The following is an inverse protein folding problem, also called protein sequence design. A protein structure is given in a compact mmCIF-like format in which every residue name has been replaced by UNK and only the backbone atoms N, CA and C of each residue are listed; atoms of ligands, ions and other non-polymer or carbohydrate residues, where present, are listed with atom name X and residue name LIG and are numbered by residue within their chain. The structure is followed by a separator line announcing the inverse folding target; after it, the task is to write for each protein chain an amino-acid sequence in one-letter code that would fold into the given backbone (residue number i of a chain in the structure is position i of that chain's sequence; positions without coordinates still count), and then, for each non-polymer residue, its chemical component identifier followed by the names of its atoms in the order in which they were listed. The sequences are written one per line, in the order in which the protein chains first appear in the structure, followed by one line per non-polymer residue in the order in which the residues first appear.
data_IF_639782980398
#
_entry.id   IF_639782980398
#
_cell.length_a   1.000
_cell.length_b   1.000
_cell.length_c   1.000
_cell.angle_alpha   90.00
_cell.angle_beta   90.00
_cell.angle_gamma   90.00
#
_symmetry.space_group_name_H-M   'P 1'
#
loop_
_entity.id
_entity.type
_entity.pdbx_description
1 polymer ?
#
# COMPACT_ATOMS: atom_id res chain seq x y z
N UNK A 1 -39.53 23.14 21.54
CA UNK A 1 -38.67 22.87 20.75
C UNK A 1 -37.00 22.05 21.93
N UNK A 2 -36.29 21.27 21.36
CA UNK A 2 -35.77 20.88 22.12
C UNK A 2 -35.49 19.33 22.28
N UNK A 3 -35.63 18.22 21.82
CA UNK A 3 -34.94 16.78 21.86
C UNK A 3 -33.88 16.57 21.29
N UNK A 4 -32.85 16.58 22.76
CA UNK A 4 -31.59 16.61 22.55
C UNK A 4 -31.45 15.04 21.98
N UNK A 5 -31.08 14.74 21.12
CA UNK A 5 -30.39 13.82 20.26
C UNK A 5 -29.25 13.18 21.25
N UNK A 6 -29.58 12.38 22.20
CA UNK A 6 -28.77 10.77 22.81
C UNK A 6 -28.28 9.53 22.02
N UNK A 7 -27.61 10.48 21.17
CA UNK A 7 -26.63 9.11 20.31
C UNK A 7 -25.89 9.06 21.49
N UNK A 8 -25.98 7.63 22.08
CA UNK A 8 -25.17 7.19 22.80
C UNK A 8 -23.87 6.59 21.50
N UNK A 9 -22.68 7.04 21.55
CA UNK A 9 -21.76 7.31 20.88
C UNK A 9 -21.21 5.65 21.45
N UNK A 10 -21.72 4.84 19.91
CA UNK A 10 -21.07 3.04 19.98
C UNK A 10 -19.78 3.44 20.50
N UNK A 11 -19.22 3.02 21.16
CA UNK A 11 -17.57 2.88 21.33
C UNK A 11 -17.28 2.47 20.39
N UNK A 12 -16.05 3.62 20.05
CA UNK A 12 -15.09 3.85 18.97
C UNK A 12 -14.15 2.55 18.49
N UNK A 13 -14.40 1.36 17.42
CA UNK A 13 -13.36 0.57 17.41
C UNK A 13 -12.31 0.84 17.65
N UNK A 14 -10.93 0.39 18.21
CA UNK A 14 -9.55 0.41 18.39
C UNK A 14 -8.63 -0.32 18.23
N UNK A 15 -8.13 -0.75 16.91
CA UNK A 15 -7.44 -1.77 16.69
C UNK A 15 -5.98 -1.20 16.15
N UNK A 16 -5.06 -1.24 16.52
CA UNK A 16 -3.70 -0.83 16.21
C UNK A 16 -2.86 -1.93 15.98
N UNK A 17 -1.71 -1.77 15.03
CA UNK A 17 -0.23 -2.69 15.07
C UNK A 17 0.71 -1.75 15.06
N UNK A 18 1.74 -2.00 15.87
CA UNK A 18 2.97 -0.85 16.34
C UNK A 18 3.79 -0.99 15.27
N UNK A 19 3.64 -1.22 14.21
CA UNK A 19 4.68 -1.14 13.07
C UNK A 19 5.98 -0.51 12.68
N UNK A 20 6.19 0.87 14.01
CA UNK A 20 6.54 1.69 13.63
C UNK A 20 7.27 2.55 12.42
N UNK A 21 6.38 2.93 12.09
CA UNK A 21 5.91 3.47 10.41
C UNK A 21 6.66 2.62 9.05
N UNK A 22 7.48 2.08 9.45
CA UNK A 22 8.01 0.79 8.84
C UNK A 22 7.22 -0.05 7.51
N UNK A 23 5.96 -0.09 7.91
CA UNK A 23 5.35 -0.50 6.21
C UNK A 23 4.35 0.83 6.01
N UNK A 24 3.49 0.44 5.19
CA UNK A 24 2.50 1.43 4.59
C UNK A 24 1.03 1.06 4.96
N UNK A 25 0.79 0.32 6.54
CA UNK A 25 -0.38 -0.40 6.64
C UNK A 25 -1.22 0.77 7.52
N UNK A 26 0.06 1.83 7.85
CA UNK A 26 -1.07 3.11 8.67
C UNK A 26 -1.22 4.03 7.39
N UNK A 27 -0.80 4.42 6.76
CA UNK A 27 -1.10 4.91 5.52
C UNK A 27 -2.21 4.49 4.79
N UNK A 28 -2.43 3.33 4.41
CA UNK A 28 -3.39 2.31 3.41
C UNK A 28 -4.78 2.35 4.53
N UNK A 29 -4.56 2.33 5.48
CA UNK A 29 -6.15 2.27 6.82
C UNK A 29 -6.43 3.97 7.09
N UNK A 30 -5.51 4.33 6.92
CA UNK A 30 -5.73 5.87 6.76
C UNK A 30 -6.89 6.64 5.32
N UNK A 31 -6.64 5.95 4.00
CA UNK A 31 -6.85 6.64 2.84
C UNK A 31 -8.42 5.53 3.10
N UNK A 32 -8.25 4.30 3.23
CA UNK A 32 -9.24 3.03 3.25
C UNK A 32 -10.39 3.90 4.13
N UNK A 33 -10.63 4.06 5.44
CA UNK A 33 -11.13 4.58 6.17
C UNK A 33 -12.02 6.18 5.85
N UNK A 34 -11.14 6.91 5.14
CA UNK A 34 -12.07 7.81 4.76
C UNK A 34 -12.58 7.74 3.35
N UNK A 35 -11.97 7.06 2.42
CA UNK A 35 -13.20 6.29 1.28
C UNK A 35 -14.63 5.74 2.06
N UNK A 36 -13.97 4.84 3.46
CA UNK A 36 -15.59 4.48 4.24
C UNK A 36 -16.44 5.14 4.48
N UNK A 37 -15.88 6.62 4.82
CA UNK A 37 -16.28 7.38 5.80
C UNK A 37 -17.48 8.06 4.67
N UNK A 38 -16.87 8.59 3.54
CA UNK A 38 -16.54 9.30 2.50
C UNK A 38 -18.45 9.06 1.97
N UNK A 39 -17.69 7.57 1.62
CA UNK A 39 -18.72 6.72 0.76
C UNK A 39 -20.33 6.65 1.61
N UNK A 40 -20.51 6.72 3.10
CA UNK A 40 -21.10 6.27 3.79
C UNK A 40 -21.12 4.54 4.44
N UNK A 41 -20.45 3.57 3.27
CA UNK A 41 -20.55 2.69 2.95
C UNK A 41 -19.17 1.79 4.11
N UNK A 42 -19.64 1.71 5.39
CA UNK A 42 -18.10 1.75 6.32
C UNK A 42 -18.10 -0.06 6.41
N UNK A 43 -19.00 -0.82 5.98
CA UNK A 43 -18.83 -2.04 5.81
C UNK A 43 -17.99 -2.58 4.32
N UNK A 44 -18.40 -1.71 3.27
CA UNK A 44 -18.65 -2.29 2.30
C UNK A 44 -16.88 -2.03 1.41
N UNK A 45 -16.23 -0.84 2.35
CA UNK A 45 -14.70 -1.15 1.78
C UNK A 45 -14.11 -1.20 3.00
N UNK A 46 -12.67 -2.32 2.32
CA UNK A 46 -12.00 -2.57 3.76
C UNK A 46 -11.08 -1.62 4.21
N UNK A 47 -11.16 -1.94 5.53
CA UNK A 47 -10.32 -1.38 6.59
C UNK A 47 -9.58 -1.39 7.58
N UNK A 48 -9.08 -0.99 8.37
CA UNK A 48 -8.53 -1.46 9.68
C UNK A 48 -9.37 -2.71 10.44
N UNK A 49 -10.58 -2.17 10.69
CA UNK A 49 -11.67 -3.21 11.59
C UNK A 49 -11.76 -4.78 10.81
N UNK A 50 -11.54 -4.77 9.08
CA UNK A 50 -12.04 -5.71 8.54
C UNK A 50 -9.96 -6.65 8.37
N UNK A 51 -9.39 -5.87 8.82
CA UNK A 51 -7.86 -6.91 8.74
C UNK A 51 -7.69 -7.36 10.45
N UNK A 52 -8.21 -6.40 11.36
CA UNK A 52 -8.92 -7.15 12.81
C UNK A 52 -9.54 -8.71 12.77
N UNK A 53 -10.53 -8.80 12.39
CA UNK A 53 -11.37 -9.60 11.83
C UNK A 53 -10.66 -10.78 10.97
N UNK A 54 -10.22 -10.32 10.08
CA UNK A 54 -8.92 -11.63 9.17
C UNK A 54 -8.50 -11.92 9.99
N UNK A 55 -7.34 -11.33 10.95
CA UNK A 55 -5.83 -11.67 12.08
C UNK A 55 -7.15 -12.26 13.00
N UNK A 56 -7.72 -12.21 13.37
CA UNK A 56 -9.10 -13.23 14.42
C UNK A 56 -9.14 -14.90 13.83
N UNK A 57 -9.41 -14.54 12.59
CA UNK A 57 -10.41 -15.64 11.70
C UNK A 57 -9.09 -16.67 11.22
N UNK A 58 -7.73 -16.47 10.93
CA UNK A 58 -6.66 -16.66 11.13
C UNK A 58 -6.43 -17.46 11.97
N UNK A 59 -6.06 -16.79 13.44
CA UNK A 59 -5.42 -17.17 14.60
C UNK A 59 -6.53 -18.34 15.15
N UNK A 60 -8.14 -18.04 14.69
CA UNK A 60 -8.95 -19.12 15.21
C UNK A 60 -8.87 -20.29 14.28
N UNK A 61 -9.34 -20.34 12.86
CA UNK A 61 -9.31 -21.24 12.01
C UNK A 61 -8.07 -21.62 11.53
N UNK A 62 -6.97 -21.01 11.57
CA UNK A 62 -6.12 -21.47 11.11
C UNK A 62 -5.36 -20.59 9.73
N UNK A 63 -4.39 -20.62 9.48
CA UNK A 63 -3.46 -20.05 7.92
C UNK A 63 -4.61 -20.75 7.20
N UNK A 64 -4.22 -19.57 6.00
CA UNK A 64 -4.81 -20.33 4.80
C UNK A 64 -6.25 -21.11 4.54
N UNK A 65 -6.92 -21.02 5.57
CA UNK A 65 -8.18 -21.39 5.69
C UNK A 65 -9.20 -20.30 5.79
N UNK A 66 -9.57 -19.75 4.32
CA UNK A 66 -9.92 -18.56 3.73
C UNK A 66 -11.35 -19.36 3.67
N UNK A 67 -12.12 -20.00 3.41
CA UNK A 67 -13.40 -20.68 2.81
C UNK A 67 -14.13 -21.46 4.53
N UNK A 68 -13.12 -21.94 5.52
CA UNK A 68 -14.09 -21.63 6.66
C UNK A 68 -13.94 -20.33 7.85
N UNK A 69 -13.05 -19.56 7.99
CA UNK A 69 -13.32 -18.02 8.43
C UNK A 69 -14.73 -17.47 7.31
N UNK A 70 -14.45 -17.74 6.03
CA UNK A 70 -15.70 -17.10 5.04
C UNK A 70 -17.25 -17.28 5.63
N UNK A 71 -17.31 -18.84 6.11
CA UNK A 71 -18.57 -19.18 6.43
C UNK A 71 -19.00 -19.55 8.02
N UNK A 72 -17.51 -19.30 8.57
CA UNK A 72 -18.16 -18.81 10.33
C UNK A 72 -18.87 -17.19 9.64
N UNK A 73 -20.22 -16.75 10.67
CA UNK A 73 -21.14 -15.90 10.97
C UNK A 73 -20.43 -14.69 11.60
N UNK A 74 -19.68 -14.87 12.81
CA UNK A 74 -18.93 -13.98 13.23
C UNK A 74 -17.74 -13.38 12.68
N UNK A 75 -17.69 -14.08 11.42
CA UNK A 75 -16.52 -12.76 10.30
C UNK A 75 -17.10 -12.51 9.26
N UNK A 76 -18.50 -12.33 9.49
CA UNK A 76 -19.02 -12.12 7.91
C UNK A 76 -19.12 -10.73 7.34
N UNK A 77 -18.16 -10.24 8.45
CA UNK A 77 -17.18 -8.42 8.13
C UNK A 77 -16.78 -8.70 6.73
N UNK A 78 -15.83 -9.44 6.84
CA UNK A 78 -14.69 -9.63 6.14
C UNK A 78 -15.57 -10.20 4.78
N UNK A 79 -16.65 -10.59 4.41
CA UNK A 79 -17.47 -10.99 3.02
C UNK A 79 -18.23 -9.24 2.72
N UNK A 80 -18.23 -8.21 3.99
CA UNK A 80 -19.01 -7.63 3.15
C UNK A 80 -18.34 -6.82 1.61
N UNK A 81 -16.90 -6.29 1.57
CA UNK A 81 -16.95 -5.57 0.42
C UNK A 81 -16.64 -6.29 -0.60
N UNK A 82 -16.97 -7.35 -0.56
CA UNK A 82 -16.86 -8.13 -1.86
C UNK A 82 -18.66 -9.02 -2.37
N UNK A 83 -19.72 -8.35 -1.83
CA UNK A 83 -20.83 -8.27 -1.76
C UNK A 83 -21.05 -7.92 -3.25
N UNK A 84 -20.81 -7.04 -3.89
CA UNK A 84 -21.10 -6.19 -5.06
C UNK A 84 -20.56 -7.14 -6.20
N UNK A 85 -19.62 -8.39 -6.00
CA UNK A 85 -18.35 -8.74 -7.01
C UNK A 85 -18.70 -9.97 -7.32
N UNK A 86 -19.80 -10.55 -6.05
CA UNK A 86 -20.18 -12.27 -6.22
C UNK A 86 -20.67 -12.99 -7.35
N UNK A 87 -21.43 -11.53 -8.22
CA UNK A 87 -21.83 -12.51 -9.49
C UNK A 87 -20.53 -12.64 -10.82
N UNK A 88 -19.26 -11.56 -10.70
CA UNK A 88 -18.05 -12.13 -11.35
C UNK A 88 -17.75 -13.91 -11.38
N UNK A 89 -17.21 -14.41 -12.71
CA UNK A 89 -16.44 -15.51 -12.81
C UNK A 89 -15.03 -15.43 -12.15
N UNK A 90 -14.92 -16.26 -11.37
CA UNK A 90 -13.27 -16.64 -10.17
C UNK A 90 -13.57 -15.36 -8.88
N UNK A 91 -14.74 -15.29 -9.10
CA UNK A 91 -14.68 -14.44 -7.47
C UNK A 91 -14.57 -14.92 -6.37
N UNK A 92 -14.63 -16.36 -5.83
CA UNK A 92 -13.37 -16.99 -5.21
C UNK A 92 -12.13 -16.84 -5.02
N UNK A 93 -11.40 -17.07 -5.99
CA UNK A 93 -10.31 -17.09 -6.28
C UNK A 93 -10.01 -15.63 -6.37
N UNK A 94 -10.43 -14.71 -6.40
CA UNK A 94 -10.27 -13.09 -5.94
C UNK A 94 -10.06 -12.89 -5.11
N UNK A 95 -11.10 -12.90 -4.26
CA UNK A 95 -11.24 -12.77 -2.79
C UNK A 95 -10.07 -13.82 -1.92
N UNK A 96 -9.70 -14.75 -2.34
CA UNK A 96 -8.88 -15.46 -1.85
C UNK A 96 -7.69 -14.55 -1.79
N UNK A 97 -7.02 -14.57 -2.93
CA UNK A 97 -5.66 -13.72 -2.96
C UNK A 97 -5.80 -12.43 -2.34
N UNK A 98 -6.84 -11.38 -2.56
CA UNK A 98 -6.98 -9.89 -1.63
C UNK A 98 -6.83 -10.42 -0.28
N UNK A 99 -7.30 -11.71 0.56
CA UNK A 99 -7.29 -11.55 1.62
C UNK A 99 -5.91 -12.11 1.85
N UNK A 100 -5.10 -13.25 1.44
CA UNK A 100 -3.86 -13.79 1.16
C UNK A 100 -2.57 -12.54 1.29
N UNK A 101 -3.27 -11.21 0.53
CA UNK A 101 -1.94 -10.03 0.11
C UNK A 101 -2.42 -9.16 1.47
N UNK A 102 -3.50 -8.84 1.51
CA UNK A 102 -3.39 -8.27 2.91
C UNK A 102 -3.55 -8.90 4.31
N UNK A 103 -3.65 -10.14 4.43
CA UNK A 103 -2.54 -11.00 5.55
C UNK A 103 -0.99 -10.75 5.41
N UNK A 104 -0.91 -10.62 4.13
CA UNK A 104 1.29 -10.55 4.19
C UNK A 104 1.38 -9.43 4.70
N UNK A 105 1.01 -7.90 4.25
CA UNK A 105 1.12 -6.83 4.87
C UNK A 105 0.87 -6.71 6.22
N UNK A 106 -0.29 -7.30 6.67
CA UNK A 106 -0.28 -6.83 8.27
C UNK A 106 0.72 -8.02 9.10
N UNK A 107 1.12 -9.44 8.49
CA UNK A 107 1.80 -10.45 9.57
C UNK A 107 3.29 -9.46 9.12
N UNK A 108 3.55 -8.97 8.17
CA UNK A 108 5.17 -7.88 7.76
C UNK A 108 4.63 -6.90 9.39
N UNK A 109 3.46 -6.39 9.60
CA UNK A 109 3.23 -5.40 10.38
C UNK A 109 3.74 -5.69 11.97
N UNK A 110 3.17 -6.90 11.92
CA UNK A 110 3.28 -7.44 13.09
C UNK A 110 4.53 -8.23 13.41
N UNK A 111 5.29 -9.12 12.49
CA UNK A 111 6.56 -9.49 12.72
C UNK A 111 8.03 -8.11 13.20
N UNK A 112 7.56 -7.08 12.38
CA UNK A 112 7.91 -5.42 12.87
C UNK A 112 8.16 -5.51 14.30
N UNK A 113 6.53 -4.97 14.58
CA UNK A 113 6.50 -4.76 16.19
C UNK A 113 6.75 -5.47 16.86
N UNK A 114 7.25 -7.48 16.88
CA UNK A 114 7.69 -8.28 17.49
C UNK A 114 8.88 -7.77 17.64
N UNK A 115 10.24 -7.70 16.40
CA UNK A 115 11.43 -7.50 16.47
C UNK A 115 11.58 -6.02 17.01
N UNK A 116 10.33 -4.57 17.27
CA UNK A 116 11.18 -3.95 17.72
C UNK A 116 11.08 -4.38 19.27
N UNK A 117 9.90 -4.67 19.45
CA UNK A 117 10.14 -5.06 21.19
C UNK A 117 10.50 -5.76 21.33
N UNK A 118 11.54 -7.08 20.89
CA UNK A 118 12.89 -7.44 21.05
C UNK A 118 14.38 -6.73 20.91
N UNK A 119 13.98 -5.60 20.50
CA UNK A 119 15.34 -5.20 19.82
C UNK A 119 15.43 -4.00 21.35
N UNK A 120 14.34 -3.47 21.58
CA UNK A 120 13.71 -3.33 22.98
C UNK A 120 14.44 -3.68 23.83
N UNK A 121 13.75 -5.10 24.16
CA UNK A 121 14.60 -5.98 25.50
C UNK A 121 15.75 -5.86 25.49
N UNK A 122 16.28 -6.77 24.45
CA UNK A 122 17.69 -6.47 24.14
C UNK A 122 18.44 -5.30 24.50
N UNK A 123 18.43 -4.07 24.28
CA UNK A 123 19.08 -3.08 24.44
C UNK A 123 19.18 -2.58 25.62
N UNK A 124 17.81 -2.81 26.78
CA UNK A 124 17.61 -2.50 27.54
C UNK A 124 18.57 -3.81 28.53
N UNK A 125 18.62 -4.93 28.66
CA UNK A 125 19.37 -5.45 29.28
C UNK A 125 20.99 -5.11 28.46
N UNK A 126 21.39 -5.00 28.17
CA UNK A 126 22.47 -4.51 27.88
C UNK A 126 23.13 -3.18 28.12
N UNK A 127 22.04 -1.62 28.26
CA UNK A 127 21.84 -0.68 29.26
C UNK A 127 22.59 -1.18 31.03
N UNK A 128 21.88 -2.18 31.04
CA UNK A 128 21.54 -2.41 32.37
C UNK A 128 23.17 -3.00 32.67
N UNK A 129 23.46 -3.86 31.74
CA UNK A 129 25.35 -4.15 32.30
C UNK A 129 25.94 -2.84 32.14
N UNK A 130 25.85 -1.86 31.61
CA UNK A 130 26.96 -0.71 30.79
C UNK A 130 26.38 0.56 32.00
N UNK A 131 25.52 0.36 32.98
CA UNK A 131 24.39 1.16 33.91
C UNK A 131 25.20 1.57 35.87
N UNK A 132 26.11 0.65 35.54
CA UNK A 132 26.66 0.36 37.16
C UNK A 132 27.84 1.69 37.23
N UNK A 133 27.92 2.58 36.87
CA UNK A 133 28.86 3.83 37.19
C UNK A 133 27.75 5.23 37.00
N UNK A 134 27.76 5.98 37.77
CA UNK A 134 27.39 7.26 37.93
C UNK A 134 27.20 8.21 36.80
N UNK A 135 26.10 7.91 35.64
CA UNK A 135 26.14 8.95 34.76
C UNK A 135 24.83 8.75 33.77
N UNK A 136 24.03 8.52 34.74
CA UNK A 136 22.43 8.04 34.64
C UNK A 136 21.37 8.93 33.55
N UNK A 137 21.23 10.29 33.71
CA UNK A 137 20.69 10.84 33.24
C UNK A 137 20.74 11.48 31.54
N UNK A 138 22.28 11.77 31.82
CA UNK A 138 23.28 12.54 30.42
C UNK A 138 23.25 11.06 29.44
N UNK A 139 23.34 10.15 30.14
CA UNK A 139 23.54 8.78 29.35
C UNK A 139 22.36 8.53 28.41
N UNK A 140 21.30 8.41 29.14
CA UNK A 140 19.73 7.98 28.75
C UNK A 140 19.57 8.94 27.69
N UNK A 141 19.75 10.18 27.80
CA UNK A 141 19.58 11.08 27.08
C UNK A 141 20.29 10.78 25.55
N UNK A 142 21.80 10.75 25.68
CA UNK A 142 22.22 10.55 24.47
C UNK A 142 22.17 8.98 23.62
N UNK A 143 21.64 8.09 24.38
CA UNK A 143 21.42 6.63 24.17
C UNK A 143 20.18 7.17 23.13
N UNK A 144 18.83 7.68 23.46
CA UNK A 144 17.70 8.26 22.76
C UNK A 144 17.85 8.87 21.75
N UNK A 145 19.07 9.91 21.76
CA UNK A 145 19.22 10.55 20.84
C UNK A 145 20.05 9.70 19.87
N UNK A 146 21.08 9.33 20.22
CA UNK A 146 21.64 7.85 19.04
C UNK A 146 20.57 7.17 18.55
N UNK A 147 19.23 6.42 19.24
CA UNK A 147 18.46 5.70 18.79
C UNK A 147 17.89 6.04 17.62
N UNK A 148 17.06 7.27 18.09
CA UNK A 148 16.13 8.44 16.92
C UNK A 148 17.02 8.11 15.85
N UNK A 149 18.70 8.99 16.12
CA UNK A 149 19.41 9.56 14.93
C UNK A 149 19.49 8.43 14.20
N UNK A 150 19.64 6.61 14.58
CA UNK A 150 19.63 5.46 14.16
C UNK A 150 18.54 4.99 13.27
N UNK A 151 17.33 5.76 13.99
CA UNK A 151 15.64 5.24 12.86
C UNK A 151 15.82 6.34 11.57
N UNK A 152 16.08 7.62 12.08
CA UNK A 152 15.62 8.73 11.37
C UNK A 152 17.11 8.47 9.78
N UNK A 153 18.45 7.69 10.20
CA UNK A 153 19.08 7.81 9.26
C UNK A 153 18.81 6.28 8.10
N UNK A 154 18.20 5.36 9.01
CA UNK A 154 17.45 4.17 8.46
C UNK A 154 16.65 4.79 8.04
N UNK A 155 15.37 5.23 8.19
CA UNK A 155 14.18 5.96 7.37
C UNK A 155 14.98 6.59 5.99
N UNK A 156 15.74 7.75 6.03
CA UNK A 156 16.57 8.09 5.45
C UNK A 156 17.34 7.55 4.26
N UNK A 157 17.78 6.25 4.48
CA UNK A 157 18.18 5.13 3.40
C UNK A 157 17.07 4.47 2.53
N UNK A 158 16.10 4.24 3.48
CA UNK A 158 15.01 3.63 2.56
C UNK A 158 14.36 4.52 1.65
N UNK A 159 14.28 6.06 1.90
CA UNK A 159 13.49 6.59 0.92
C UNK A 159 14.39 6.69 0.10
N UNK A 160 15.60 6.78 0.03
CA UNK A 160 16.67 7.04 -0.84
C UNK A 160 16.68 5.67 -2.25
N UNK A 161 16.95 4.72 -1.18
CA UNK A 161 16.82 3.53 -2.02
C UNK A 161 15.65 3.34 -3.15
N UNK A 162 14.22 4.08 -2.17
CA UNK A 162 13.28 3.67 -2.96
C UNK A 162 13.08 4.75 -4.10
N UNK A 163 13.32 6.39 -4.08
CA UNK A 163 13.85 7.49 -5.29
C UNK A 163 14.77 6.94 -6.21
N UNK A 164 16.04 6.04 -5.72
CA UNK A 164 16.68 5.04 -6.92
C UNK A 164 16.11 4.59 -7.43
N UNK A 165 15.25 3.39 -7.44
CA UNK A 165 14.21 2.68 -7.99
C UNK A 165 13.75 3.43 -9.12
N UNK A 166 12.82 4.65 -8.68
CA UNK A 166 12.30 5.24 -9.68
C UNK A 166 12.94 6.11 -10.51
N UNK A 167 14.00 7.06 -10.22
CA UNK A 167 15.30 7.05 -11.32
C UNK A 167 15.65 6.15 -12.35
N UNK A 168 16.33 5.28 -11.37
CA UNK A 168 16.89 4.56 -12.66
C UNK A 168 15.55 3.70 -13.48
N UNK A 169 14.53 3.58 -13.14
CA UNK A 169 12.78 3.96 -14.03
C UNK A 169 12.69 4.77 -14.77
N UNK A 170 12.80 6.02 -14.76
CA UNK A 170 13.31 7.09 -15.31
C UNK A 170 14.07 7.08 -16.14
N UNK A 171 15.11 6.92 -16.13
CA UNK A 171 16.49 6.56 -16.56
C UNK A 171 16.10 5.69 -17.83
N UNK A 172 15.94 4.51 -17.15
CA UNK A 172 15.37 3.43 -19.05
C UNK A 172 14.06 3.99 -19.87
N UNK A 173 13.33 4.54 -19.30
CA UNK A 173 12.33 4.84 -20.21
C UNK A 173 12.56 6.35 -21.01
N UNK A 174 13.69 7.01 -20.50
CA UNK A 174 14.39 7.92 -21.59
C UNK A 174 15.43 7.24 -22.40
N UNK A 175 15.60 6.44 -21.99
CA UNK A 175 16.66 5.73 -22.54
C UNK A 175 15.89 5.24 -23.89
N UNK A 176 14.55 4.34 -23.42
CA UNK A 176 14.22 3.96 -24.69
C UNK A 176 13.22 4.89 -25.67
N UNK A 177 12.93 6.21 -25.27
CA UNK A 177 12.38 7.69 -25.80
C UNK A 177 13.59 8.13 -26.61
N UNK A 178 14.64 8.38 -26.01
CA UNK A 178 16.07 7.98 -27.09
C UNK A 178 16.38 7.44 -28.52
N UNK A 179 16.41 6.49 -28.24
CA UNK A 179 16.19 4.99 -29.20
C UNK A 179 14.98 5.45 -30.69
N UNK A 180 13.55 4.99 -29.90
CA UNK A 180 12.69 5.86 -30.88
C UNK A 180 13.00 6.86 -31.64
N UNK A 181 13.16 7.86 -30.86
CA UNK A 181 13.86 9.06 -31.92
C UNK A 181 14.79 9.01 -32.36
N UNK A 182 15.94 8.36 -32.40
CA UNK A 182 16.97 8.23 -33.13
C UNK A 182 16.36 7.24 -34.26
N UNK A 183 15.10 6.42 -34.44
CA UNK A 183 14.37 5.42 -35.45
C UNK A 183 13.88 5.97 -36.08
N UNK A 184 13.06 7.43 -35.43
CA UNK A 184 11.87 8.25 -36.49
C UNK A 184 12.50 8.45 -37.77
N UNK A 185 13.53 9.08 -37.76
CA UNK A 185 13.79 9.44 -39.57
C UNK A 185 13.77 8.22 -40.39
N UNK A 186 14.46 7.23 -40.24
CA UNK A 186 14.27 6.27 -40.78
C UNK A 186 13.14 5.19 -41.16
N UNK A 187 12.32 5.20 -40.23
CA UNK A 187 10.84 5.06 -40.52
C UNK A 187 9.99 6.20 -41.14
N UNK A 188 10.62 7.36 -41.70
CA UNK A 188 9.83 8.52 -41.89
C UNK A 188 9.79 8.29 -43.02
N UNK A 189 11.26 7.93 -43.60
CA UNK A 189 12.10 8.08 -45.04
C UNK A 189 11.25 6.87 -45.82
N UNK A 190 10.41 6.06 -45.17
CA UNK A 190 9.99 4.93 -45.73
C UNK A 190 8.56 5.02 -46.16
N UNK A 191 8.20 6.01 -45.91
CA UNK A 191 6.53 6.44 -45.99
C UNK A 191 6.41 7.62 -47.32
N UNK A 192 5.93 6.13 -47.93
CA UNK A 192 5.71 7.04 -49.33
C UNK A 192 5.17 8.13 -49.69
N UNK A 193 5.38 9.35 -50.76
CA UNK A 193 4.47 9.91 -50.87
C UNK A 193 2.96 10.19 -50.80
N UNK A 194 2.11 11.40 -50.53
CA UNK A 194 0.99 10.87 -50.00
C UNK A 194 0.32 10.55 -51.34
N UNK A 195 0.58 11.12 -52.93
CA UNK A 195 0.46 11.00 -54.16
C UNK A 195 0.47 9.52 -54.05
N UNK A 196 1.37 9.04 -54.18
CA UNK A 196 1.59 7.58 -54.08
C UNK A 196 0.51 6.54 -53.34
N UNK A 197 0.22 7.08 -51.84
CA UNK A 197 -0.65 6.34 -51.03
C UNK A 197 -2.03 6.26 -51.09
N UNK A 198 -2.61 7.51 -52.01
CA UNK A 198 -3.45 7.80 -52.78
C UNK A 198 -3.85 7.13 -53.87
N UNK A 199 -3.17 6.94 -54.64
CA UNK A 199 -2.90 6.33 -56.28
C UNK A 199 -3.85 7.35 -56.94
N UNK A 200 -3.15 8.78 -56.78
CA UNK A 200 -3.44 10.02 -57.15
C UNK A 200 -2.81 11.20 -57.45
N UNK A 201 -2.81 11.70 -58.81
CA UNK A 201 -2.07 12.97 -58.84
C UNK A 201 -2.07 13.96 -58.01
N UNK A 202 -0.81 14.34 -57.83
CA UNK A 202 -1.10 15.44 -57.17
C UNK A 202 -1.70 17.03 -57.25
N UNK A 203 -1.94 16.58 -58.68
CA UNK A 203 -2.84 17.66 -59.49
C UNK A 203 -4.91 17.15 -58.92
N UNK A 204 -4.72 16.49 -58.93
CA UNK A 204 -6.01 15.42 -58.42
C UNK A 204 -6.14 15.36 -57.33
N UNK A 205 -5.49 15.58 -55.86
CA UNK A 205 -5.44 15.86 -54.40
C UNK A 205 -5.95 17.39 -54.83
N UNK A 206 -5.01 18.19 -55.25
CA UNK A 206 -5.07 19.77 -55.08
C UNK A 206 -6.73 20.15 -55.70
N UNK A 207 -6.98 19.79 -56.25
CA UNK A 207 -8.59 19.57 -57.12
C UNK A 207 -9.76 19.53 -56.27
N UNK A 208 -9.17 18.40 -55.19
CA UNK A 208 -10.43 18.19 -54.62
C UNK A 208 -10.31 18.93 -53.19
N UNK A 209 -9.27 19.47 -53.08
CA UNK A 209 -8.38 20.20 -52.14
C UNK A 209 -9.60 22.01 -52.05
N UNK A 210 -9.28 22.23 -53.12
CA UNK A 210 -9.86 23.30 -53.50
C UNK A 210 -11.17 23.47 -54.15
N UNK A 211 -11.96 22.79 -53.76
CA UNK A 211 -13.43 22.47 -53.91
C UNK A 211 -14.25 22.15 -52.50
#
# INVERSE_FOLDING_TARGET
NGRRDDKTDKPRFMFNIADGGFTELHTLWQNEERAAISSGKLNEIWHRRHDYWLLAGIVLHGYARWTDIQNDGAFGVINEPFKGEASKGNFLEMKNKFLARRFKVSALGVMREKNLVKNLSKNRSENMKENRSEFGVNLAYKGWEKSENKVRKARVKWEYSRCKVVLNQLEELLSDMKADVTRLPATLSRIPPIAARLQMSERSILSRLAS
#
